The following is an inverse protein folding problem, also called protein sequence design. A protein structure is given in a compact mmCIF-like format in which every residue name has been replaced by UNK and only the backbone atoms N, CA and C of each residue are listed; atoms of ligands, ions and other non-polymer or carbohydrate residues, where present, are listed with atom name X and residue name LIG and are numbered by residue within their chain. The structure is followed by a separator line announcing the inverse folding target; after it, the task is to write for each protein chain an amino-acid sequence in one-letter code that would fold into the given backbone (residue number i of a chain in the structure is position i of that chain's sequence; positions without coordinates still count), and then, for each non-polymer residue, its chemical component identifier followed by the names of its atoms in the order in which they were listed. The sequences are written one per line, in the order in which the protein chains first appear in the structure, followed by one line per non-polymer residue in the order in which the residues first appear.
data_IF_329507456943
#
_entry.id   IF_329507456943
#
_cell.length_a   1.000
_cell.length_b   1.000
_cell.length_c   1.000
_cell.angle_alpha   90.00
_cell.angle_beta   90.00
_cell.angle_gamma   90.00
#
_symmetry.space_group_name_H-M   'P 1'
#
loop_
_entity.id
_entity.type
_entity.pdbx_description
1 polymer ?
#
# COMPACT_ATOMS: atom_id res chain seq x y z
N UNK A 1 -45.88 -30.32 14.21
CA UNK A 1 -44.43 -30.84 13.51
C UNK A 1 -43.57 -29.53 13.85
N UNK A 2 -42.23 -29.89 14.77
CA UNK A 2 -41.65 -28.81 14.74
C UNK A 2 -41.05 -28.22 13.33
N UNK A 3 -40.84 -27.00 12.91
CA UNK A 3 -40.25 -26.33 11.61
C UNK A 3 -38.36 -26.01 12.09
N UNK A 4 -37.71 -27.02 12.40
CA UNK A 4 -36.29 -26.30 13.00
C UNK A 4 -36.07 -25.05 11.81
N UNK A 5 -35.49 -24.02 12.52
CA UNK A 5 -35.13 -22.94 12.29
C UNK A 5 -33.34 -23.08 11.65
N UNK A 6 -33.14 -23.41 10.74
CA UNK A 6 -31.57 -23.39 9.97
C UNK A 6 -30.90 -21.88 10.35
N UNK A 7 -30.51 -21.61 11.34
CA UNK A 7 -29.58 -20.78 11.53
C UNK A 7 -28.28 -20.21 10.62
N UNK A 8 -28.04 -19.40 9.73
CA UNK A 8 -27.23 -19.74 8.83
C UNK A 8 -26.51 -18.64 9.45
N UNK A 9 -24.99 -19.15 10.56
CA UNK A 9 -24.56 -18.01 10.73
C UNK A 9 -23.51 -17.66 9.71
N UNK A 10 -23.68 -16.94 9.05
CA UNK A 10 -22.60 -16.30 7.88
C UNK A 10 -21.27 -15.92 8.76
N UNK A 11 -20.36 -16.22 8.38
CA UNK A 11 -18.96 -15.90 8.39
C UNK A 11 -18.82 -15.14 7.68
N UNK A 12 -18.82 -13.56 8.40
CA UNK A 12 -18.30 -12.72 7.48
C UNK A 12 -17.19 -12.75 7.30
N UNK A 13 -16.37 -12.98 6.42
CA UNK A 13 -14.65 -12.91 6.23
C UNK A 13 -14.17 -11.59 5.61
N UNK A 14 -13.94 -11.04 6.65
CA UNK A 14 -12.82 -9.84 6.58
C UNK A 14 -12.04 -9.82 5.53
N UNK A 15 -12.37 -10.24 4.53
CA UNK A 15 -11.34 -10.13 3.45
C UNK A 15 -10.85 -8.62 3.09
N UNK A 16 -9.08 -8.47 3.49
CA UNK A 16 -8.57 -7.11 3.22
C UNK A 16 -8.38 -7.36 2.04
N UNK A 17 -8.82 -6.88 0.90
CA UNK A 17 -8.75 -6.83 -0.39
C UNK A 17 -7.93 -5.67 -0.83
N UNK A 18 -7.44 -4.93 -0.06
CA UNK A 18 -6.94 -3.41 -0.51
C UNK A 18 -5.02 -3.78 -1.26
N UNK A 19 -4.31 -2.80 -1.13
CA UNK A 19 -3.33 -2.80 -1.36
C UNK A 19 -2.16 -2.17 -0.44
N UNK A 20 -1.02 -2.58 -0.87
CA UNK A 20 0.68 -1.87 0.11
C UNK A 20 1.32 -2.43 -0.42
N UNK A 21 2.45 -1.39 -1.00
CA UNK A 21 3.64 -1.27 -1.10
C UNK A 21 4.80 -2.59 -0.58
N UNK A 22 5.60 -3.61 -1.91
CA UNK A 22 6.43 -4.65 -1.04
C UNK A 22 7.34 -4.40 -1.13
N UNK A 23 7.87 -3.16 -2.39
CA UNK A 23 8.87 -2.50 -2.97
C UNK A 23 9.15 -0.97 -3.01
N UNK A 24 9.57 -0.47 -3.15
CA UNK A 24 10.63 -0.77 -1.58
C UNK A 24 10.28 -1.00 -0.18
N UNK A 25 11.16 -2.09 0.68
CA UNK A 25 10.43 -2.33 1.56
C UNK A 25 10.09 -1.38 2.61
N UNK A 26 8.46 -1.12 3.13
CA UNK A 26 8.06 -0.23 4.12
C UNK A 26 8.45 -0.25 5.65
N UNK A 27 8.93 0.49 6.01
CA UNK A 27 8.86 0.28 7.20
C UNK A 27 7.58 -0.27 7.89
N UNK A 28 7.84 -0.89 9.53
CA UNK A 28 7.10 -1.26 10.38
C UNK A 28 6.48 -1.98 9.80
N UNK A 29 7.20 -3.20 8.81
CA UNK A 29 6.52 -4.58 7.73
C UNK A 29 5.89 -5.04 8.33
N UNK A 30 5.90 -5.72 9.88
CA UNK A 30 5.28 -6.54 10.41
C UNK A 30 3.97 -6.38 10.88
N UNK A 31 3.66 -4.96 11.08
CA UNK A 31 2.70 -4.34 11.65
C UNK A 31 1.94 -3.74 10.61
N UNK A 32 2.34 -3.49 9.55
CA UNK A 32 1.74 -2.47 8.35
C UNK A 32 0.81 -3.95 7.74
N UNK A 33 -0.36 -2.45 7.13
CA UNK A 33 -1.95 -3.13 6.96
C UNK A 33 -1.68 -2.70 4.95
N UNK A 34 -3.05 -3.04 4.49
CA UNK A 34 -3.35 -2.60 3.14
C UNK A 34 -4.46 -1.63 3.43
N UNK A 35 -5.34 -1.36 4.97
CA UNK A 35 -6.11 -0.03 4.63
C UNK A 35 -5.73 0.85 4.31
N UNK A 36 -6.44 1.71 4.06
CA UNK A 36 -6.46 3.48 3.24
C UNK A 36 -5.93 3.58 4.60
N UNK A 37 -5.56 5.27 4.82
CA UNK A 37 -5.07 5.95 5.83
C UNK A 37 -6.80 6.32 6.10
N UNK A 38 -7.21 6.96 7.34
CA UNK A 38 -8.25 6.71 8.89
C UNK A 38 -8.56 8.06 7.73
N UNK A 39 -10.30 8.18 7.74
CA UNK A 39 -10.66 9.41 6.84
C UNK A 39 -10.58 10.82 7.18
N UNK A 40 -10.46 10.58 8.93
CA UNK A 40 -9.96 11.41 9.39
C UNK A 40 -8.67 12.28 9.91
N UNK A 41 -8.00 11.71 8.85
CA UNK A 41 -6.63 11.99 8.91
C UNK A 41 -5.57 11.51 10.41
N UNK A 42 -6.00 10.98 11.27
CA UNK A 42 -5.47 9.94 12.96
C UNK A 42 -3.93 9.62 12.55
N UNK A 43 -4.10 8.63 11.32
CA UNK A 43 -3.06 7.80 11.08
C UNK A 43 -2.03 8.85 10.06
N UNK A 44 -2.14 9.45 9.25
CA UNK A 44 -1.28 10.40 8.55
C UNK A 44 -0.09 11.68 9.44
N UNK A 45 0.93 11.38 8.77
CA UNK A 45 1.51 10.50 7.39
C UNK A 45 2.09 9.47 7.88
N UNK A 46 2.37 8.31 6.71
CA UNK A 46 3.03 7.17 7.36
C UNK A 46 2.27 5.83 8.04
N UNK A 47 0.77 5.78 7.75
CA UNK A 47 -0.20 5.28 8.58
C UNK A 47 0.28 4.79 10.29
N UNK A 48 0.64 6.17 11.01
CA UNK A 48 0.89 6.07 12.52
C UNK A 48 0.46 4.70 13.14
N UNK A 49 1.21 4.64 13.64
CA UNK A 49 0.81 2.99 14.51
C UNK A 49 2.42 3.02 15.44
N UNK A 50 2.34 1.99 16.45
CA UNK A 50 3.27 1.34 17.37
C UNK A 50 4.32 1.01 16.13
N UNK A 51 5.57 1.43 16.66
CA UNK A 51 6.72 0.97 16.13
C UNK A 51 6.80 1.47 14.23
N UNK A 52 5.88 2.25 13.98
CA UNK A 52 5.70 2.74 12.16
C UNK A 52 6.86 3.27 11.74
N UNK A 53 8.28 3.81 11.94
CA UNK A 53 9.55 3.90 11.82
C UNK A 53 10.66 2.99 12.42
N UNK A 54 10.06 1.74 12.34
CA UNK A 54 11.37 0.82 12.61
C UNK A 54 11.58 0.20 11.03
N UNK A 55 12.78 0.25 11.02
CA UNK A 55 13.51 -0.22 9.67
C UNK A 55 13.05 -2.31 9.42
N UNK A 56 12.78 -2.79 10.39
CA UNK A 56 12.58 -4.42 10.65
C UNK A 56 13.55 -4.82 9.44
N UNK A 57 15.09 -4.43 9.50
CA UNK A 57 15.88 -4.92 8.49
C UNK A 57 15.64 -4.56 7.29
N UNK A 58 15.04 -3.79 6.96
CA UNK A 58 14.54 -3.05 5.20
C UNK A 58 15.92 -2.00 4.75
N UNK A 59 16.54 -2.65 3.79
CA UNK A 59 17.82 -2.27 3.13
C UNK A 59 17.44 -1.11 2.01
N UNK A 60 16.62 -0.56 1.64
CA UNK A 60 15.84 0.62 0.65
C UNK A 60 17.08 1.23 0.37
N UNK A 61 18.45 1.04 -0.10
CA UNK A 61 19.81 1.65 -0.28
C UNK A 61 20.00 1.57 -1.92
N UNK A 62 19.76 3.30 -2.66
CA UNK A 62 19.71 3.64 -4.26
C UNK A 62 20.82 4.28 -4.45
N UNK A 63 21.17 3.98 -5.07
CA UNK A 63 22.46 5.22 -6.12
C UNK A 63 21.61 6.41 -6.35
N UNK A 64 22.22 7.88 -6.37
CA UNK A 64 21.28 8.63 -7.31
C UNK A 64 21.32 8.55 -8.88
N UNK A 65 20.27 9.01 -9.28
CA UNK A 65 20.13 8.93 -10.54
C UNK A 65 20.05 7.43 -11.27
N UNK A 66 19.44 6.03 -10.93
CA UNK A 66 19.15 5.08 -10.25
C UNK A 66 17.77 5.01 -10.36
N UNK A 67 17.15 3.83 -11.34
CA UNK A 67 15.72 3.76 -11.08
C UNK A 67 15.39 2.56 -10.82
N UNK A 68 14.87 2.53 -9.61
CA UNK A 68 14.12 1.05 -8.75
C UNK A 68 12.99 1.00 -9.17
N UNK A 69 12.39 -0.03 -8.90
CA UNK A 69 10.66 -0.70 -8.65
C UNK A 69 10.07 -0.47 -8.01
N UNK A 70 8.79 -0.13 -7.96
CA UNK A 70 8.18 0.19 -7.19
C UNK A 70 6.70 -1.37 -7.31
N UNK A 71 6.81 -2.23 -6.44
CA UNK A 71 5.90 -3.39 -6.36
C UNK A 71 4.89 -3.39 -5.25
N UNK A 72 3.72 -3.98 -5.71
CA UNK A 72 2.85 -3.69 -4.70
C UNK A 72 2.06 -5.19 -4.45
N UNK A 73 1.61 -5.67 -3.40
CA UNK A 73 0.57 -6.78 -2.65
C UNK A 73 -0.54 -6.20 -2.89
N UNK A 74 -1.93 -7.06 -3.17
CA UNK A 74 -3.54 -6.78 -2.68
C UNK A 74 -4.16 -7.38 -4.22
N UNK A 75 -5.43 -7.03 -4.07
CA UNK A 75 -6.36 -7.42 -4.88
C UNK A 75 -6.75 -6.38 -5.20
N UNK A 76 -7.53 -5.76 -4.58
CA UNK A 76 -8.30 -4.36 -4.85
C UNK A 76 -7.48 -3.22 -5.24
N UNK A 77 -7.51 -2.91 -6.50
CA UNK A 77 -6.63 -2.22 -7.43
C UNK A 77 -7.87 -0.92 -8.29
N UNK A 78 -8.86 -1.34 -7.74
CA UNK A 78 -9.67 -0.15 -8.19
C UNK A 78 -9.73 0.55 -9.55
N UNK A 79 -9.70 -0.55 -10.56
CA UNK A 79 -9.38 0.19 -11.89
C UNK A 79 -8.26 0.77 -12.62
N UNK A 80 -6.96 0.62 -11.32
CA UNK A 80 -6.13 1.53 -11.01
C UNK A 80 -6.24 2.97 -10.45
N UNK A 81 -5.54 3.73 -11.34
CA UNK A 81 -5.67 5.54 -10.03
C UNK A 81 -3.97 5.87 -10.85
N UNK A 82 -4.01 6.95 -10.01
CA UNK A 82 -2.86 7.81 -10.08
C UNK A 82 -2.31 7.81 -8.47
N UNK A 83 -0.51 7.82 -8.53
CA UNK A 83 0.52 7.83 -7.40
C UNK A 83 1.40 8.57 -7.58
N UNK A 84 2.22 9.24 -6.61
CA UNK A 84 3.03 10.03 -6.36
C UNK A 84 3.98 9.14 -5.62
N UNK A 85 5.30 9.21 -5.87
CA UNK A 85 6.55 8.90 -4.85
C UNK A 85 7.25 10.26 -4.18
N UNK A 86 6.97 10.29 -3.27
CA UNK A 86 7.57 11.83 -2.10
C UNK A 86 8.24 11.42 -1.39
N UNK A 87 9.57 12.49 -1.32
CA UNK A 87 10.75 12.27 -0.12
C UNK A 87 10.53 13.28 0.59
N UNK A 88 11.05 12.87 1.92
CA UNK A 88 11.58 13.72 2.93
C UNK A 88 12.65 13.57 3.83
N UNK A 89 13.21 14.51 4.21
CA UNK A 89 14.48 14.68 5.28
C UNK A 89 14.51 13.61 6.57
N UNK A 90 12.90 14.19 6.88
CA UNK A 90 12.31 13.59 8.21
C UNK A 90 12.86 12.54 8.26
N UNK A 91 13.09 11.78 9.05
CA UNK A 91 13.54 10.30 9.60
C UNK A 91 12.11 9.77 10.04
N UNK A 92 11.54 10.73 10.96
CA UNK A 92 10.28 10.34 11.89
C UNK A 92 9.11 11.17 11.29
N UNK A 93 8.39 11.60 9.76
CA UNK A 93 7.77 12.48 9.71
C UNK A 93 6.36 12.66 9.76
N UNK A 94 5.89 14.21 10.17
CA UNK A 94 4.35 14.58 11.00
C UNK A 94 3.74 15.24 10.36
N UNK A 95 3.15 15.66 10.68
CA UNK A 95 1.90 16.25 9.49
C UNK A 95 2.48 17.54 8.98
N UNK A 96 3.26 18.12 9.76
CA UNK A 96 3.76 19.51 9.40
C UNK A 96 5.56 19.01 8.19
N UNK A 97 5.74 17.78 8.19
CA UNK A 97 6.87 17.24 7.03
C UNK A 97 6.44 18.16 5.81
N UNK A 98 8.14 18.47 5.25
CA UNK A 98 7.92 18.64 3.92
C UNK A 98 8.10 17.05 2.88
N UNK A 99 7.44 17.22 2.12
CA UNK A 99 7.35 16.19 0.95
C UNK A 99 7.84 16.98 -0.36
N UNK A 100 8.89 16.18 -1.15
CA UNK A 100 9.13 16.33 -2.73
C UNK A 100 8.82 15.70 -2.75
N UNK A 101 7.96 16.06 -3.89
CA UNK A 101 7.66 15.03 -5.31
C UNK A 101 8.91 14.28 -5.95
N UNK A 102 9.22 13.04 -6.58
CA UNK A 102 9.87 12.86 -7.43
C UNK A 102 9.64 12.38 -8.51
N UNK A 103 8.23 11.72 -8.45
CA UNK A 103 7.72 10.83 -9.66
C UNK A 103 5.98 11.11 -9.42
N UNK A 104 5.69 11.13 -10.63
CA UNK A 104 4.09 11.41 -10.97
C UNK A 104 3.70 10.35 -11.48
N UNK A 105 2.77 9.11 -11.22
CA UNK A 105 2.22 8.29 -12.27
C UNK A 105 0.98 8.45 -12.18
N UNK A 106 0.31 9.37 -13.68
CA UNK A 106 -0.84 9.28 -13.72
C UNK A 106 -1.45 8.48 -14.77
N UNK A 107 -2.62 7.85 -13.76
CA UNK A 107 -3.57 6.62 -14.67
C UNK A 107 -2.28 5.06 -14.20
N UNK A 108 -3.24 4.38 -14.02
CA UNK A 108 -2.50 3.20 -14.29
C UNK A 108 -1.83 2.54 -13.21
N UNK A 109 -1.84 3.24 -11.89
CA UNK A 109 -1.01 2.84 -10.63
C UNK A 109 -2.67 2.68 -9.73
N UNK A 110 -2.26 1.24 -9.09
CA UNK A 110 -1.16 0.33 -8.78
C UNK A 110 -1.20 -0.66 -9.83
N UNK A 111 -2.19 -0.60 -10.93
CA UNK A 111 -2.24 -1.87 -11.91
C UNK A 111 -2.86 -1.28 -12.95
N UNK A 112 -2.17 -1.27 -14.52
CA UNK A 112 -2.62 -0.37 -15.88
C UNK A 112 -3.67 -1.47 -16.20
N UNK A 113 -4.55 -1.00 -17.03
CA UNK A 113 -5.16 -1.79 -18.01
C UNK A 113 -6.89 -2.42 -16.94
N UNK A 114 -6.42 -2.60 -16.14
CA UNK A 114 -7.19 -3.43 -14.87
C UNK A 114 -8.63 -2.58 -14.77
N UNK A 115 -10.11 -3.44 -15.48
CA UNK A 115 -11.09 -2.59 -15.11
C UNK A 115 -11.95 -2.52 -14.17
N UNK A 116 -11.17 -3.22 -13.26
CA UNK A 116 -12.23 -3.93 -11.36
C UNK A 116 -10.85 -4.28 -10.61
N UNK A 117 -11.32 -4.99 -9.61
CA UNK A 117 -10.51 -5.57 -9.05
C UNK A 117 -10.09 -6.80 -9.20
N UNK A 118 -8.57 -7.51 -9.01
CA UNK A 118 -7.75 -8.77 -8.63
C UNK A 118 -8.00 -10.30 -8.60
N UNK A 119 -7.80 -11.04 -8.52
CA UNK A 119 -7.96 -11.95 -7.19
C UNK A 119 -6.76 -12.37 -6.65
N UNK A 120 -6.61 -12.77 -5.57
CA UNK A 120 -5.25 -13.47 -5.00
C UNK A 120 -5.68 -13.33 -3.49
N UNK A 121 -6.12 -12.24 -3.44
CA UNK A 121 -6.34 -11.73 -1.67
C UNK A 121 -5.19 -10.83 -1.46
N UNK A 122 -4.63 -10.55 -0.16
CA UNK A 122 -4.05 -9.09 0.35
C UNK A 122 -2.75 -9.47 0.12
N UNK A 123 -1.86 -10.68 -0.28
CA UNK A 123 -0.52 -10.86 -0.59
C UNK A 123 0.10 -10.94 -1.35
N UNK A 124 -1.49 -11.26 -2.54
CA UNK A 124 -0.69 -11.32 -4.48
C UNK A 124 -0.48 -10.20 -4.60
N UNK A 125 1.43 -10.50 -5.56
CA UNK A 125 1.53 -9.75 -6.11
C UNK A 125 0.72 -8.89 -7.40
N UNK A 126 1.20 -7.64 -7.64
CA UNK A 126 0.56 -7.23 -8.92
C UNK A 126 1.17 -6.99 -9.81
N UNK A 127 1.24 -8.21 -10.82
CA UNK A 127 2.17 -7.97 -11.73
C UNK A 127 1.96 -6.87 -13.43
N UNK A 128 0.58 -6.74 -12.99
CA UNK A 128 0.36 -5.21 -13.79
C UNK A 128 1.30 -4.08 -13.76
N UNK A 129 2.13 -4.02 -13.11
CA UNK A 129 2.98 -2.86 -12.76
C UNK A 129 4.53 -2.92 -12.33
N UNK A 130 5.68 -2.46 -13.14
CA UNK A 130 6.58 -2.43 -12.76
C UNK A 130 6.89 -0.83 -12.55
N UNK A 131 5.84 -0.16 -12.06
CA UNK A 131 5.89 1.04 -12.08
C UNK A 131 7.02 1.47 -11.67
N UNK A 132 8.82 2.54 -12.01
CA UNK A 132 9.81 2.78 -11.43
C UNK A 132 9.63 4.48 -11.09
N UNK A 133 10.35 4.65 -10.14
CA UNK A 133 10.85 6.03 -9.73
C UNK A 133 12.40 5.98 -9.96
N UNK A 134 12.74 7.34 -10.25
CA UNK A 134 14.57 7.66 -10.72
C UNK A 134 14.79 8.12 -9.06
N UNK A 135 15.62 7.76 -8.67
CA UNK A 135 16.36 8.22 -7.34
C UNK A 135 16.99 9.95 -7.48
N UNK A 136 16.44 10.57 -7.34
CA UNK A 136 17.10 12.31 -7.35
C UNK A 136 17.94 12.66 -6.24
#
# INVERSE_FOLDING_TARGET
MLMNAMTVAGLASIASAHIMMSNPVPFGKSTLNNSPLEADGSDFPCKQRGNVYEAEGAKNVYKQGSVQALEFVGSAVHGGGSCQVVVTTDLKPTKESKWKVIKSIEGGCPAQGQAGNMGGGPAAPIPYQSATARCT
#
